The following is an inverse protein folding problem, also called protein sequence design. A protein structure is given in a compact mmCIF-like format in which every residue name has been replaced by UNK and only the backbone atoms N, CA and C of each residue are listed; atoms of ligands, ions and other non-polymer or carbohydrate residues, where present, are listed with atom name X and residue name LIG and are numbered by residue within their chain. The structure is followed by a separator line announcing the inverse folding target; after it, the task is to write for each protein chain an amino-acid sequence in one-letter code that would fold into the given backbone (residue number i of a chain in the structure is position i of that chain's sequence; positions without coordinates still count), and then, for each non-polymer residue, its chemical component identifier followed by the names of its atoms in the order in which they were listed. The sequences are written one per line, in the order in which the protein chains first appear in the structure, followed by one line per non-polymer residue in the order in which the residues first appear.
data_IF_882348905097
#
_entry.id   IF_882348905097
#
_cell.length_a   1.000
_cell.length_b   1.000
_cell.length_c   1.000
_cell.angle_alpha   90.00
_cell.angle_beta   90.00
_cell.angle_gamma   90.00
#
_symmetry.space_group_name_H-M   'P 1'
#
loop_
_entity.id
_entity.type
_entity.pdbx_description
1 polymer ?
#
# COMPACT_ATOMS: atom_id res chain seq x y z
N UNK A 1 -7.62 -0.80 -14.34
CA UNK A 1 -8.27 -1.73 -15.09
C UNK A 1 -8.01 -0.89 -16.53
N UNK A 2 -8.28 0.21 -16.72
CA UNK A 2 -8.45 1.05 -18.03
C UNK A 2 -6.93 1.30 -18.68
N UNK A 3 -6.50 1.80 -17.15
CA UNK A 3 -4.81 2.20 -17.03
C UNK A 3 -4.43 0.84 -17.34
N UNK A 4 -4.36 -0.05 -16.78
CA UNK A 4 -4.06 -1.60 -17.14
C UNK A 4 -3.91 -1.85 -18.92
N UNK A 5 -5.26 -2.23 -19.39
CA UNK A 5 -5.03 -2.05 -20.94
C UNK A 5 -4.51 -1.16 -21.59
N UNK A 6 -4.27 0.26 -21.14
CA UNK A 6 -3.75 1.26 -21.86
C UNK A 6 -2.06 1.18 -22.09
N UNK A 7 -1.62 0.62 -20.66
CA UNK A 7 -0.33 -0.17 -20.59
C UNK A 7 0.27 -0.53 -21.40
N UNK A 8 -0.77 -1.82 -21.94
CA UNK A 8 -0.39 -2.85 -22.52
C UNK A 8 -0.28 -2.90 -23.86
N UNK A 9 -0.97 -1.85 -24.38
CA UNK A 9 -0.60 -0.71 -26.03
C UNK A 9 0.33 -0.22 -26.04
N UNK A 10 1.34 -0.01 -24.98
CA UNK A 10 2.17 0.71 -25.48
C UNK A 10 3.42 -0.38 -25.92
N UNK A 11 4.47 0.73 -26.76
CA UNK A 11 5.32 -0.05 -27.21
C UNK A 11 6.31 -0.36 -26.06
N UNK A 12 7.35 -1.17 -26.30
CA UNK A 12 8.19 -1.88 -25.70
C UNK A 12 9.08 -0.62 -24.80
N UNK A 13 9.60 0.69 -25.99
CA UNK A 13 10.49 1.14 -25.82
C UNK A 13 9.49 2.27 -24.55
N UNK A 14 8.27 2.64 -25.06
CA UNK A 14 7.16 3.76 -24.10
C UNK A 14 7.30 2.77 -22.93
N UNK A 15 7.50 1.65 -22.67
CA UNK A 15 7.21 1.28 -21.34
C UNK A 15 8.62 1.03 -20.25
N UNK A 16 9.78 0.73 -21.39
CA UNK A 16 10.88 1.04 -20.63
C UNK A 16 11.31 2.92 -20.23
N UNK A 17 11.42 3.41 -20.98
CA UNK A 17 10.92 4.96 -20.71
C UNK A 17 10.25 5.19 -19.35
N UNK A 18 9.12 4.58 -18.51
CA UNK A 18 8.08 4.96 -17.63
C UNK A 18 9.43 4.25 -16.55
N UNK A 19 9.59 3.22 -16.45
CA UNK A 19 10.36 2.06 -15.64
C UNK A 19 11.30 2.95 -15.33
N UNK A 20 12.05 3.78 -16.27
CA UNK A 20 13.51 4.15 -16.18
C UNK A 20 13.36 5.92 -15.57
N UNK A 21 12.16 6.48 -16.08
CA UNK A 21 11.76 7.49 -15.49
C UNK A 21 11.46 7.27 -14.01
N UNK A 22 10.27 6.77 -13.40
CA UNK A 22 10.40 6.24 -12.28
C UNK A 22 11.32 6.11 -11.22
N UNK A 23 12.34 5.85 -11.69
CA UNK A 23 14.05 5.70 -11.29
C UNK A 23 14.76 6.75 -11.10
N UNK A 24 14.65 7.38 -12.41
CA UNK A 24 15.68 8.46 -12.72
C UNK A 24 15.18 10.08 -12.62
N UNK A 25 13.85 9.81 -12.56
CA UNK A 25 12.83 11.41 -13.04
C UNK A 25 13.84 12.27 -13.38
N UNK A 26 14.86 11.77 -14.87
CA UNK A 26 15.10 12.50 -16.23
C UNK A 26 14.63 11.69 -17.41
N UNK A 27 14.10 12.95 -17.98
CA UNK A 27 13.05 12.31 -19.18
C UNK A 27 14.30 11.94 -20.29
N UNK A 28 15.32 12.78 -20.27
CA UNK A 28 16.27 12.54 -21.47
C UNK A 28 17.06 11.38 -21.12
N UNK A 29 17.56 11.25 -20.01
CA UNK A 29 18.40 9.89 -19.57
C UNK A 29 17.66 8.86 -19.75
N UNK A 30 16.16 8.41 -19.50
CA UNK A 30 15.40 7.75 -19.37
C UNK A 30 14.77 7.40 -20.72
N UNK A 31 14.64 8.45 -21.80
CA UNK A 31 14.33 8.01 -23.36
C UNK A 31 15.84 6.88 -23.90
N UNK A 32 17.19 7.69 -23.79
CA UNK A 32 18.26 7.10 -23.83
C UNK A 32 18.16 5.30 -23.03
N UNK A 33 17.68 5.24 -22.25
CA UNK A 33 17.97 3.95 -21.53
C UNK A 33 17.21 2.91 -21.94
N UNK A 34 15.53 4.04 -22.29
CA UNK A 34 14.81 2.84 -23.16
C UNK A 34 15.05 2.40 -24.72
N UNK A 35 16.22 2.93 -25.33
CA UNK A 35 16.40 2.81 -26.59
C UNK A 35 16.33 3.54 -27.51
N UNK A 36 16.31 4.60 -27.28
CA UNK A 36 15.55 6.01 -28.37
C UNK A 36 16.99 6.45 -28.74
N UNK A 37 17.22 6.98 -30.11
CA UNK A 37 18.18 7.86 -30.57
C UNK A 37 18.82 8.91 -29.79
N UNK A 38 20.21 8.94 -28.95
CA UNK A 38 20.44 10.24 -28.44
C UNK A 38 20.49 11.26 -29.15
N UNK A 39 20.08 11.62 -30.12
CA UNK A 39 20.01 12.68 -31.18
C UNK A 39 18.42 13.50 -30.76
N UNK A 40 17.04 11.97 -30.39
CA UNK A 40 16.36 12.66 -30.60
C UNK A 40 15.72 12.31 -29.05
N UNK A 41 16.62 11.99 -28.06
CA UNK A 41 16.19 11.34 -26.37
C UNK A 41 15.55 12.83 -25.58
N UNK A 42 16.13 14.07 -25.93
CA UNK A 42 15.47 15.03 -25.45
C UNK A 42 14.49 15.17 -25.83
N UNK A 43 14.16 15.10 -26.96
CA UNK A 43 12.75 16.24 -27.46
C UNK A 43 11.70 14.26 -27.55
N UNK A 44 12.03 13.26 -27.61
CA UNK A 44 11.22 12.30 -27.28
C UNK A 44 11.25 11.96 -25.94
N UNK A 45 11.96 12.27 -24.95
CA UNK A 45 11.49 12.04 -23.59
C UNK A 45 10.90 13.12 -23.02
N UNK A 46 10.65 14.43 -23.33
CA UNK A 46 9.71 15.66 -23.56
C UNK A 46 8.63 14.99 -23.94
N UNK A 47 8.44 14.52 -24.91
CA UNK A 47 6.92 13.87 -25.47
C UNK A 47 6.43 12.96 -24.79
N UNK A 48 7.38 11.88 -24.41
CA UNK A 48 6.39 10.32 -23.60
C UNK A 48 6.19 11.20 -22.30
N UNK A 49 6.72 12.04 -21.91
CA UNK A 49 6.50 12.33 -20.15
C UNK A 49 5.38 13.29 -20.68
N UNK A 50 5.18 13.68 -21.52
CA UNK A 50 2.93 14.36 -21.65
C UNK A 50 2.59 13.42 -21.79
N UNK A 51 2.96 12.51 -22.71
CA UNK A 51 1.85 11.82 -23.52
C UNK A 51 1.80 10.47 -22.35
N UNK A 52 2.50 10.05 -22.08
CA UNK A 52 2.03 9.09 -20.78
C UNK A 52 2.57 9.16 -19.34
N UNK A 53 2.39 10.92 -19.02
CA UNK A 53 2.28 11.37 -17.59
C UNK A 53 1.41 10.40 -16.94
N UNK A 54 -0.33 10.70 -17.01
CA UNK A 54 -0.63 9.42 -16.36
C UNK A 54 -0.89 8.00 -15.83
N UNK A 55 0.10 7.48 -16.78
CA UNK A 55 0.73 6.50 -16.16
C UNK A 55 1.79 6.28 -15.59
N UNK A 56 2.57 7.12 -15.86
CA UNK A 56 3.41 7.37 -15.08
C UNK A 56 3.45 8.23 -13.26
N UNK A 57 2.31 8.81 -13.47
CA UNK A 57 1.73 8.92 -12.09
C UNK A 57 1.24 8.05 -11.25
N UNK A 58 0.42 7.04 -12.24
CA UNK A 58 -0.23 6.00 -11.40
C UNK A 58 1.04 4.92 -10.89
N UNK A 59 1.85 5.10 -11.78
CA UNK A 59 2.98 4.09 -11.23
C UNK A 59 3.76 4.53 -10.27
N UNK A 60 4.11 5.97 -10.46
CA UNK A 60 4.34 6.62 -8.56
C UNK A 60 3.78 6.23 -7.96
N UNK A 61 2.28 6.21 -7.73
CA UNK A 61 1.41 6.04 -6.48
C UNK A 61 1.59 4.34 -5.88
N UNK A 62 2.07 3.38 -7.26
CA UNK A 62 1.52 2.28 -6.66
C UNK A 62 2.61 1.84 -5.61
N UNK A 63 4.11 2.68 -5.87
CA UNK A 63 5.82 2.53 -5.55
C UNK A 63 5.13 2.66 -4.51
N UNK A 64 4.46 3.93 -4.06
CA UNK A 64 4.32 5.07 -2.77
C UNK A 64 3.68 3.85 -1.97
N UNK A 65 2.25 3.25 -2.35
CA UNK A 65 1.68 2.52 -2.04
C UNK A 65 2.01 1.42 -1.34
N UNK A 66 3.05 0.62 -1.95
CA UNK A 66 3.57 -0.57 -1.73
C UNK A 66 4.79 0.01 -0.79
N UNK A 67 4.99 0.83 -0.18
CA UNK A 67 5.77 1.24 1.11
C UNK A 67 4.98 1.51 2.54
N UNK A 68 4.28 1.36 2.35
CA UNK A 68 2.95 1.03 3.40
C UNK A 68 2.51 -0.54 3.37
N UNK A 69 2.68 -0.81 4.79
CA UNK A 69 2.23 -2.11 4.59
C UNK A 69 0.62 -2.21 4.81
N UNK A 70 0.56 -3.29 3.55
CA UNK A 70 -0.75 -3.65 4.15
C UNK A 70 -1.81 -4.19 5.67
N UNK A 71 -2.75 -4.13 5.71
CA UNK A 71 -3.84 -4.57 6.31
C UNK A 71 -2.94 -6.44 6.81
N UNK A 72 -2.78 -6.77 5.52
CA UNK A 72 -2.12 -8.24 6.09
C UNK A 72 -0.85 -8.59 6.23
N UNK A 73 -0.08 -7.51 5.80
CA UNK A 73 1.16 -7.83 6.85
C UNK A 73 1.29 -7.37 7.95
N UNK A 74 0.71 -7.24 8.54
CA UNK A 74 0.27 -6.48 9.72
C UNK A 74 -0.02 -7.62 10.52
N UNK A 75 -1.38 -7.87 10.06
CA UNK A 75 -1.82 -9.34 10.77
C UNK A 75 -1.00 -10.22 10.82
N UNK A 76 -0.01 -10.21 10.18
CA UNK A 76 1.38 -11.19 9.42
C UNK A 76 2.75 -11.56 10.22
N UNK A 77 2.98 -10.00 10.67
CA UNK A 77 3.64 -9.83 11.83
C UNK A 77 2.86 -9.60 13.26
N UNK A 78 2.00 -9.58 13.21
CA UNK A 78 0.98 -9.74 14.78
C UNK A 78 1.11 -10.83 15.41
N UNK A 79 1.13 -12.03 14.10
CA UNK A 79 0.40 -13.31 14.37
C UNK A 79 2.21 -14.18 14.63
N UNK A 80 2.95 -13.33 14.02
CA UNK A 80 4.49 -14.05 14.08
C UNK A 80 4.79 -13.78 15.61
N UNK A 81 5.23 -12.69 15.99
CA UNK A 81 4.94 -12.10 17.93
C UNK A 81 3.97 -12.71 18.52
N UNK A 82 3.04 -12.66 18.53
CA UNK A 82 2.03 -13.95 19.29
C UNK A 82 2.84 -15.15 19.54
N UNK A 83 3.00 -15.81 18.43
CA UNK A 83 3.30 -17.64 18.55
C UNK A 83 4.79 -17.50 19.13
N UNK A 84 5.70 -16.68 18.88
CA UNK A 84 6.78 -16.02 19.43
C UNK A 84 7.84 -16.72 18.30
N UNK A 85 7.67 -16.32 17.07
CA UNK A 85 8.31 -16.66 15.90
C UNK A 85 9.27 -15.51 15.38
N UNK A 86 9.11 -14.29 16.44
CA UNK A 86 9.83 -13.24 15.69
C UNK A 86 10.74 -13.06 17.13
N UNK A 87 11.89 -12.60 16.96
CA UNK A 87 13.29 -12.20 17.78
C UNK A 87 13.88 -10.30 17.74
N UNK A 88 14.09 -9.80 18.74
CA UNK A 88 14.28 -8.60 18.52
C UNK A 88 15.77 -8.40 17.91
N UNK A 89 16.03 -7.40 17.49
CA UNK A 89 17.55 -6.86 16.66
C UNK A 89 18.45 -7.42 17.68
N UNK A 90 18.98 -8.08 18.48
CA UNK A 90 19.44 -8.82 19.78
C UNK A 90 19.38 -10.27 20.07
N UNK A 91 18.55 -10.51 19.15
CA UNK A 91 18.09 -12.34 19.00
C UNK A 91 17.53 -12.87 20.15
N UNK A 92 16.97 -11.61 21.03
CA UNK A 92 16.24 -12.29 22.27
C UNK A 92 14.39 -12.25 22.07
N UNK A 93 14.05 -13.25 22.37
CA UNK A 93 12.84 -13.66 22.13
C UNK A 93 11.50 -12.35 22.72
N UNK A 94 10.45 -12.03 22.10
CA UNK A 94 9.28 -11.32 22.75
C UNK A 94 8.80 -11.81 24.01
N UNK A 95 8.45 -10.82 24.51
CA UNK A 95 7.97 -11.06 25.97
C UNK A 95 6.68 -11.59 26.36
N UNK A 96 6.26 -12.30 27.29
CA UNK A 96 4.65 -12.66 27.27
C UNK A 96 4.09 -11.91 27.04
N UNK A 97 4.35 -10.16 27.95
CA UNK A 97 3.43 -8.68 27.56
C UNK A 97 3.26 -8.45 25.92
N UNK A 98 4.56 -8.47 25.20
CA UNK A 98 4.60 -8.25 23.72
C UNK A 98 3.60 -9.22 23.59
N UNK A 99 3.83 -10.62 23.66
CA UNK A 99 2.66 -11.71 23.05
C UNK A 99 1.62 -11.28 23.37
N UNK A 100 1.47 -11.06 24.25
CA UNK A 100 -0.40 -11.17 24.86
C UNK A 100 -0.73 -9.51 24.38
N UNK A 101 -0.07 -8.75 23.97
CA UNK A 101 -0.59 -7.32 23.27
C UNK A 101 -0.77 -7.58 21.75
N UNK A 102 0.42 -8.19 21.27
CA UNK A 102 -0.11 -8.79 19.73
C UNK A 102 -1.34 -9.36 19.81
N UNK A 103 -1.68 -10.58 20.51
CA UNK A 103 -3.04 -11.20 21.08
C UNK A 103 -4.15 -10.51 21.05
N UNK A 104 -4.03 -9.74 21.87
CA UNK A 104 -5.09 -8.22 21.96
C UNK A 104 -5.18 -7.81 21.16
N UNK A 105 -4.46 -7.29 20.07
CA UNK A 105 -4.50 -5.87 19.13
C UNK A 105 -5.34 -7.32 17.85
N UNK A 106 -4.75 -8.62 17.71
CA UNK A 106 -5.69 -9.40 16.48
C UNK A 106 -7.03 -9.64 17.07
N UNK A 107 -7.40 -9.65 18.46
CA UNK A 107 -8.58 -10.15 19.02
C UNK A 107 -9.54 -8.79 18.66
N UNK A 108 -9.36 -7.93 18.64
CA UNK A 108 -9.82 -6.84 18.77
C UNK A 108 -9.88 -6.93 17.24
N UNK A 109 -9.34 -6.82 16.11
CA UNK A 109 -9.24 -6.84 14.45
C UNK A 109 -10.85 -7.75 14.35
N UNK A 110 -11.04 -9.19 15.00
CA UNK A 110 -11.63 -10.37 14.72
C UNK A 110 -12.56 -10.39 15.61
N UNK A 111 -13.07 -8.68 16.61
CA UNK A 111 -13.76 -9.02 17.09
C UNK A 111 -14.41 -9.85 18.23
N UNK A 112 -13.36 -10.44 18.45
CA UNK A 112 -13.03 -11.32 19.76
C UNK A 112 -13.92 -10.89 21.01
N UNK A 113 -13.43 -10.09 21.54
CA UNK A 113 -13.84 -8.98 22.82
C UNK A 113 -14.93 -8.38 22.88
N UNK A 114 -15.70 -8.24 21.79
CA UNK A 114 -16.79 -7.52 21.59
C UNK A 114 -17.92 -8.07 22.42
N UNK A 115 -18.12 -7.27 23.30
CA UNK A 115 -19.84 -7.12 23.67
C UNK A 115 -20.69 -7.83 22.35
N UNK A 116 -21.63 -8.62 22.60
CA UNK A 116 -22.90 -8.41 21.62
C UNK A 116 -23.63 -8.34 22.05
N UNK A 117 -24.29 -6.75 21.91
CA UNK A 117 -25.25 -5.81 22.10
C UNK A 117 -26.17 -6.40 20.72
N UNK A 118 -27.42 -7.00 21.37
CA UNK A 118 -28.39 -7.40 20.59
C UNK A 118 -29.51 -6.05 20.50
N UNK A 119 -29.25 -5.98 19.11
CA UNK A 119 -29.55 -4.28 18.56
C UNK A 119 -31.13 -4.88 18.40
N UNK A 120 -32.33 -5.39 18.62
CA UNK A 120 -33.00 -5.70 17.45
C UNK A 120 -34.56 -5.22 18.44
N UNK A 121 -34.76 -4.65 16.95
CA UNK A 121 -36.32 -3.78 17.17
C UNK A 121 -35.78 -2.62 17.89
N UNK A 122 -36.37 -2.12 18.75
CA UNK A 122 -36.57 -0.81 19.30
C UNK A 122 -35.10 -0.52 19.87
N UNK A 123 -34.28 0.44 19.07
CA UNK A 123 -33.10 0.60 19.85
C UNK A 123 -33.91 2.13 20.91
N UNK A 124 -33.44 1.35 22.57
CA UNK A 124 -33.96 1.99 23.76
C UNK A 124 -33.25 3.89 23.38
N UNK A 125 -33.57 4.49 22.83
CA UNK A 125 -33.00 5.95 22.69
C UNK A 125 -33.09 5.85 23.95
N UNK A 126 -31.74 6.09 24.58
CA UNK A 126 -31.15 5.82 25.74
C UNK A 126 -31.53 7.40 25.78
N UNK A 127 -32.07 7.27 26.33
CA UNK A 127 -31.98 7.96 26.24
C UNK A 127 -31.92 9.01 27.59
N UNK A 128 -31.42 8.46 27.35
CA UNK A 128 -31.25 9.59 27.75
C UNK A 128 -31.43 9.56 28.86
N UNK A 129 -31.93 9.20 28.30
CA UNK A 129 -31.68 9.77 29.51
C UNK A 129 -31.70 9.72 30.17
N UNK A 130 -31.76 9.77 29.95
CA UNK A 130 -31.86 10.07 30.30
C UNK A 130 -32.24 10.60 30.40
N UNK A 131 -32.72 10.78 30.66
CA UNK A 131 -33.01 11.35 30.90
C UNK A 131 -33.59 11.63 31.56
N UNK A 132 -34.36 11.39 31.71
CA UNK A 132 -35.40 11.76 32.46
C UNK A 132 -34.95 11.87 32.75
N UNK A 133 -35.07 11.67 33.53
CA UNK A 133 -35.52 11.43 34.21
C UNK A 133 -35.82 11.81 34.74
#
# INVERSE_FOLDING_TARGET
MEDEKDYNKLTEKQKRFIDYYVETANATESAKRAGYSSKTAKNIGAENLTKLNYLIQERLQQLEDNRIASQEEVLQYLTKVMRGEEKDQFGLDASLQDRTKCAELLGKRYGTFKEKVDVTGNIPVVIADDITE
#
